data_IF_015545364012
#
_entry.id   IF_015545364012
#
_cell.length_a   1.000
_cell.length_b   1.000
_cell.length_c   1.000
_cell.angle_alpha   90.00
_cell.angle_beta   90.00
_cell.angle_gamma   90.00
#
_symmetry.space_group_name_H-M   'P 1'
#
loop_
_entity.id
_entity.type
_entity.pdbx_description
1 polymer ?
#
# COMPACT_ATOMS: atom_id res chain seq x y z
N UNK A 1 41.21 -9.17 0.34
CA UNK A 1 39.75 -9.77 0.62
C UNK A 1 39.28 -9.32 2.06
N UNK A 2 38.08 -8.79 2.39
CA UNK A 2 37.12 -8.73 3.56
C UNK A 2 36.55 -10.54 3.43
N UNK A 3 37.22 -11.20 4.23
CA UNK A 3 36.58 -12.58 4.40
C UNK A 3 35.28 -12.27 5.09
N UNK A 4 34.14 -13.26 4.59
CA UNK A 4 32.69 -13.00 4.76
C UNK A 4 32.28 -14.27 6.23
N UNK A 5 32.84 -13.97 7.82
CA UNK A 5 32.78 -14.50 8.88
C UNK A 5 31.69 -15.40 9.05
N UNK A 6 31.92 -16.88 9.18
CA UNK A 6 31.22 -17.86 9.67
C UNK A 6 30.99 -17.86 11.20
N UNK A 7 30.05 -18.44 11.74
CA UNK A 7 29.56 -19.12 12.52
C UNK A 7 30.30 -20.50 13.02
N UNK A 8 30.22 -21.06 13.72
CA UNK A 8 30.73 -22.29 14.40
C UNK A 8 30.02 -23.37 13.62
N UNK A 9 28.83 -23.06 12.94
CA UNK A 9 27.75 -23.34 12.10
C UNK A 9 27.93 -23.57 10.95
N UNK A 10 28.88 -22.90 10.44
CA UNK A 10 29.28 -23.09 8.95
C UNK A 10 28.98 -21.61 8.25
N UNK A 11 27.24 -21.07 8.81
CA UNK A 11 26.45 -20.43 8.74
C UNK A 11 27.46 -19.06 8.53
N UNK A 12 26.99 -17.74 7.59
CA UNK A 12 27.43 -16.42 7.48
C UNK A 12 27.22 -15.83 8.94
N UNK A 13 28.12 -15.50 9.63
CA UNK A 13 27.64 -14.65 10.87
C UNK A 13 26.98 -13.26 10.44
N UNK A 14 25.72 -12.94 10.48
CA UNK A 14 24.87 -11.65 10.55
C UNK A 14 25.14 -10.56 11.41
N UNK A 15 25.85 -10.73 12.36
CA UNK A 15 26.39 -9.72 13.18
C UNK A 15 27.23 -8.89 13.01
N UNK A 16 28.25 -9.71 12.01
CA UNK A 16 29.08 -8.71 11.63
C UNK A 16 29.11 -7.38 10.62
N UNK A 17 29.82 -6.52 10.56
CA UNK A 17 29.57 -5.66 9.82
C UNK A 17 29.82 -5.80 8.26
N UNK A 18 30.38 -6.55 8.01
CA UNK A 18 30.76 -7.12 6.45
C UNK A 18 29.76 -7.77 5.94
N UNK A 19 28.64 -8.67 6.86
CA UNK A 19 27.25 -9.28 6.30
C UNK A 19 26.34 -8.18 6.09
N UNK A 20 26.22 -7.19 6.76
CA UNK A 20 25.27 -5.81 7.00
C UNK A 20 25.41 -4.69 5.29
N UNK A 21 26.71 -4.70 5.02
CA UNK A 21 27.18 -3.81 4.22
C UNK A 21 26.91 -4.51 2.98
N UNK A 22 27.23 -6.07 2.94
CA UNK A 22 27.02 -6.62 1.57
C UNK A 22 25.11 -6.89 1.53
N UNK A 23 24.44 -6.88 2.77
CA UNK A 23 22.72 -6.78 2.25
C UNK A 23 22.24 -5.42 1.71
N UNK A 24 23.23 -4.50 2.30
CA UNK A 24 22.77 -2.89 1.67
C UNK A 24 23.38 -3.34 0.42
N UNK A 25 24.54 -2.80 0.08
CA UNK A 25 25.00 -3.20 -1.28
C UNK A 25 24.06 -4.08 -2.10
N UNK A 26 23.57 -5.07 -1.42
CA UNK A 26 22.11 -6.45 -2.31
C UNK A 26 21.13 -5.64 -2.62
N UNK A 27 20.68 -4.68 -1.82
CA UNK A 27 19.43 -4.01 -1.58
C UNK A 27 19.75 -2.80 -2.73
N UNK A 28 20.33 -2.20 -2.59
CA UNK A 28 20.70 -0.63 -3.67
C UNK A 28 20.47 -1.73 -4.99
N UNK A 29 21.51 -2.63 -5.58
CA UNK A 29 21.81 -3.54 -6.60
C UNK A 29 20.11 -3.54 -6.82
N UNK A 30 18.98 -4.32 -6.05
CA UNK A 30 18.24 -4.49 -6.62
C UNK A 30 17.05 -3.41 -6.72
N UNK A 31 17.16 -2.24 -5.86
CA UNK A 31 16.44 -1.06 -6.19
C UNK A 31 17.00 -0.17 -7.78
N UNK A 32 18.37 -0.12 -7.78
CA UNK A 32 18.76 0.37 -8.92
C UNK A 32 17.97 -0.26 -10.03
N UNK A 33 18.19 -2.33 -10.22
CA UNK A 33 17.66 -2.87 -11.32
C UNK A 33 16.06 -2.76 -11.67
N UNK A 34 15.24 -2.65 -10.51
CA UNK A 34 13.87 -2.37 -10.45
C UNK A 34 13.47 -0.68 -11.19
N UNK A 35 14.38 0.20 -11.19
CA UNK A 35 14.08 1.49 -11.66
C UNK A 35 13.59 2.25 -10.29
N UNK A 36 13.17 1.40 -9.11
CA UNK A 36 12.53 2.39 -8.48
C UNK A 36 13.21 2.82 -7.14
N UNK A 37 13.52 4.30 -7.03
CA UNK A 37 14.22 5.06 -6.33
C UNK A 37 13.22 5.53 -5.50
N UNK A 38 12.93 4.26 -4.59
CA UNK A 38 12.22 4.46 -3.22
C UNK A 38 12.82 3.98 -2.14
N UNK A 39 13.04 5.10 -0.86
CA UNK A 39 13.01 5.48 -0.01
C UNK A 39 11.61 5.29 0.76
N UNK A 40 12.07 3.80 0.89
CA UNK A 40 10.28 3.10 1.77
C UNK A 40 10.91 2.17 2.32
N UNK A 41 11.50 2.33 3.58
CA UNK A 41 11.49 1.83 5.15
C UNK A 41 9.78 2.13 5.29
N UNK A 42 8.98 1.26 4.59
CA UNK A 42 7.56 1.56 4.74
C UNK A 42 7.26 0.53 6.24
N UNK A 43 7.81 1.05 7.78
CA UNK A 43 7.46 0.99 8.63
C UNK A 43 5.89 1.39 9.10
N UNK A 44 5.15 0.31 9.18
CA UNK A 44 3.65 0.75 9.60
C UNK A 44 3.35 1.95 10.49
N UNK A 45 3.30 3.18 10.07
CA UNK A 45 3.05 4.14 10.85
C UNK A 45 2.08 5.18 10.07
N UNK A 46 0.93 5.14 10.74
CA UNK A 46 -0.17 5.95 9.76
C UNK A 46 0.43 7.66 10.16
N UNK A 47 0.07 8.13 8.51
CA UNK A 47 0.14 9.26 8.38
C UNK A 47 -0.55 9.64 7.15
N UNK A 48 -1.11 9.24 6.16
CA UNK A 48 -1.49 9.85 5.23
C UNK A 48 -2.57 10.27 5.72
N UNK A 49 -2.32 12.07 6.10
CA UNK A 49 -3.48 13.02 5.72
C UNK A 49 -3.91 13.20 4.58
N UNK A 50 -5.13 12.39 3.90
CA UNK A 50 -5.98 12.62 3.77
C UNK A 50 -7.20 13.02 4.66
N UNK A 51 -7.34 14.52 4.51
CA UNK A 51 -8.72 15.56 5.34
C UNK A 51 -9.80 14.68 5.58
N UNK A 52 -9.89 13.51 4.65
CA UNK A 52 -10.95 12.77 4.65
C UNK A 52 -10.48 11.81 6.44
N UNK A 53 -11.90 11.90 7.17
CA UNK A 53 -11.66 11.74 8.58
C UNK A 53 -12.15 10.04 8.31
N UNK A 54 -11.92 9.33 8.85
CA UNK A 54 -12.14 7.88 8.59
C UNK A 54 -12.61 7.11 10.51
N UNK A 55 -13.04 6.26 10.17
CA UNK A 55 -13.76 5.39 11.80
C UNK A 55 -12.72 4.43 11.96
N UNK A 56 -12.46 3.99 12.95
CA UNK A 56 -11.94 2.56 13.52
C UNK A 56 -11.77 1.70 12.61
N UNK A 57 -12.98 0.91 11.81
CA UNK A 57 -13.07 0.17 10.98
C UNK A 57 -12.51 0.43 9.81
N UNK A 58 -11.80 1.77 9.50
CA UNK A 58 -11.18 2.67 7.68
C UNK A 58 -11.98 2.98 6.99
N UNK A 59 -13.42 2.80 7.42
CA UNK A 59 -14.76 3.07 6.41
C UNK A 59 -14.52 4.92 6.69
N UNK A 60 -15.03 5.64 5.63
CA UNK A 60 -15.26 7.31 5.95
C UNK A 60 -16.19 7.00 7.02
N UNK A 61 -15.91 8.48 7.56
CA UNK A 61 -16.96 8.77 9.29
C UNK A 61 -18.22 9.55 8.21
N UNK A 62 -19.06 9.00 7.75
CA UNK A 62 -20.15 9.80 7.40
C UNK A 62 -21.12 10.57 8.41
N UNK A 63 -20.62 10.79 9.70
CA UNK A 63 -21.21 11.98 10.79
C UNK A 63 -20.06 13.45 9.96
N UNK A 64 -19.14 13.29 9.14
CA UNK A 64 -18.59 14.46 9.09
C UNK A 64 -19.34 14.74 7.42
N UNK A 65 -19.39 16.43 7.68
CA UNK A 65 -19.51 16.90 6.49
C UNK A 65 -18.94 16.12 5.02
N UNK A 66 -17.95 16.02 5.01
CA UNK A 66 -16.81 15.62 3.75
C UNK A 66 -17.94 13.61 3.33
N UNK A 67 -17.80 13.06 4.64
CA UNK A 67 -18.24 12.27 4.78
C UNK A 67 -19.82 11.57 4.07
N UNK A 68 -20.68 12.70 4.44
CA UNK A 68 -22.10 13.01 4.07
C UNK A 68 -21.92 12.91 2.05
N UNK A 69 -21.12 14.33 1.64
CA UNK A 69 -20.66 14.90 0.28
C UNK A 69 -20.41 13.50 -0.72
N UNK A 70 -19.59 12.52 -0.02
CA UNK A 70 -18.80 11.83 -0.92
C UNK A 70 -19.56 10.80 -0.62
N UNK A 71 -20.86 10.42 0.38
CA UNK A 71 -21.57 9.30 0.33
C UNK A 71 -22.60 9.94 -0.74
N UNK A 72 -22.98 10.96 -0.79
CA UNK A 72 -24.23 11.32 -1.77
C UNK A 72 -23.47 11.42 -3.20
N UNK A 73 -21.72 11.89 -3.68
CA UNK A 73 -21.78 11.05 -4.71
C UNK A 73 -21.37 10.27 -5.09
N UNK A 74 -21.05 9.20 -4.53
CA UNK A 74 -21.24 7.44 -4.69
C UNK A 74 -22.38 7.04 -5.10
N UNK A 75 -23.68 7.68 -4.50
CA UNK A 75 -25.27 7.76 -4.35
C UNK A 75 -25.20 7.73 -6.04
N UNK A 76 -25.32 9.09 -6.40
CA UNK A 76 -25.45 9.49 -7.87
C UNK A 76 -25.01 8.90 -9.03
N UNK A 77 -23.26 8.79 -8.62
CA UNK A 77 -22.39 7.68 -9.52
C UNK A 77 -22.99 6.50 -9.47
N UNK A 78 -23.89 5.53 -8.57
CA UNK A 78 -24.25 4.62 -8.74
C UNK A 78 -25.74 4.42 -9.33
N UNK A 79 -26.45 5.43 -9.20
CA UNK A 79 -27.66 5.91 -9.86
C UNK A 79 -27.82 5.83 -11.44
N UNK A 80 -26.49 6.39 -11.86
CA UNK A 80 -25.99 6.82 -13.05
C UNK A 80 -25.58 5.64 -14.05
N UNK A 81 -25.04 4.52 -12.99
CA UNK A 81 -24.34 3.10 -13.69
C UNK A 81 -26.01 2.16 -13.96
N UNK A 82 -26.99 2.38 -12.83
CA UNK A 82 -28.20 1.73 -13.08
C UNK A 82 -29.27 2.31 -14.53
N UNK A 83 -29.03 3.09 -14.84
CA UNK A 83 -29.66 3.84 -16.20
C UNK A 83 -29.24 3.91 -16.94
N UNK A 84 -27.71 2.99 -17.74
CA UNK A 84 -27.01 2.31 -18.70
C UNK A 84 -27.54 1.08 -19.06
N UNK A 85 -27.51 0.58 -20.15
CA UNK A 85 -28.27 -0.54 -20.90
C UNK A 85 -28.03 -1.71 -20.28
N UNK A 86 -27.27 -2.06 -19.28
CA UNK A 86 -26.98 -3.21 -17.90
C UNK A 86 -28.21 -2.75 -17.70
N UNK A 87 -28.75 -1.82 -17.03
CA UNK A 87 -30.32 -1.61 -16.20
C UNK A 87 -31.46 -1.64 -16.74
N UNK A 88 -31.27 -1.43 -18.10
CA UNK A 88 -32.79 -1.50 -19.12
C UNK A 88 -33.11 -2.82 -19.03
N UNK A 89 -31.39 -3.53 -19.44
CA UNK A 89 -31.57 -5.29 -19.57
C UNK A 89 -32.44 -5.81 -18.54
N UNK A 90 -32.07 -5.81 -17.40
CA UNK A 90 -32.51 -6.07 -15.93
C UNK A 90 -33.74 -5.86 -16.21
N UNK A 91 -34.39 -4.83 -16.22
CA UNK A 91 -35.71 -4.54 -15.91
C UNK A 91 -36.39 -5.27 -16.96
N UNK A 92 -36.01 -5.47 -18.24
CA UNK A 92 -36.70 -6.33 -18.93
C UNK A 92 -37.08 -7.59 -19.14
N UNK A 93 -35.54 -8.05 -18.42
CA UNK A 93 -35.87 -9.67 -17.91
C UNK A 93 -36.71 -10.17 -16.78
N UNK A 94 -37.04 -8.91 -15.79
CA UNK A 94 -37.79 -9.09 -14.98
C UNK A 94 -39.59 -9.28 -15.26
#
# INVERSE_FOLDING_TARGET
MSTIKKTASGKVDKRTKEYKELVERAKKARLAKTGVNKTTTQKSTTNRTSTVKRRSDGKVDLRTKEGKEIAERMSKARCAKNKGIVGLIKNLIK
#
